data_IF_667598946989
#
_entry.id   IF_667598946989
#
_cell.length_a   1.000
_cell.length_b   1.000
_cell.length_c   1.000
_cell.angle_alpha   90.00
_cell.angle_beta   90.00
_cell.angle_gamma   90.00
#
_symmetry.space_group_name_H-M   'P 1'
#
loop_
_entity.id
_entity.type
_entity.pdbx_description
1 polymer ?
#
# COMPACT_ATOMS: atom_id res chain seq x y z
N UNK A 1 -13.75 -8.78 1.39
CA UNK A 1 -13.77 -8.59 0.04
C UNK A 1 -14.11 -7.38 -0.66
N UNK A 2 -13.03 -7.02 -1.34
CA UNK A 2 -12.88 -5.73 -2.36
C UNK A 2 -14.32 -5.57 -3.55
N UNK A 3 -14.68 -4.90 -3.69
CA UNK A 3 -16.02 -4.73 -4.25
C UNK A 3 -14.96 -4.90 -5.58
N UNK A 4 -16.33 -6.05 -6.48
CA UNK A 4 -15.56 -6.26 -7.80
C UNK A 4 -14.87 -5.62 -8.94
N UNK A 5 -15.74 -4.36 -9.01
CA UNK A 5 -15.48 -3.11 -9.28
C UNK A 5 -14.17 -2.08 -9.45
N UNK A 6 -13.97 -2.54 -7.89
CA UNK A 6 -12.58 -1.67 -7.44
C UNK A 6 -11.35 -2.59 -7.61
N UNK A 7 -11.43 -4.08 -7.88
CA UNK A 7 -10.65 -5.00 -8.20
C UNK A 7 -9.22 -4.96 -8.89
N UNK A 8 -9.77 -4.06 -10.27
CA UNK A 8 -9.06 -3.93 -11.54
C UNK A 8 -8.37 -2.47 -11.31
N UNK A 9 -8.74 -1.51 -10.90
CA UNK A 9 -8.27 -0.45 -10.44
C UNK A 9 -7.33 -0.41 -9.51
N UNK A 10 -7.57 -1.11 -8.41
CA UNK A 10 -6.63 -1.75 -7.46
C UNK A 10 -5.22 -1.78 -7.67
N UNK A 11 -5.57 -3.39 -8.48
CA UNK A 11 -4.34 -3.81 -9.65
C UNK A 11 -3.48 -3.14 -10.10
N UNK A 12 -4.02 -2.13 -11.19
CA UNK A 12 -3.59 -1.26 -12.32
C UNK A 12 -2.89 -0.07 -10.41
N UNK A 13 -3.68 0.52 -9.94
CA UNK A 13 -2.79 1.44 -8.76
C UNK A 13 -1.43 0.88 -8.10
N UNK A 14 -1.67 -0.49 -8.03
CA UNK A 14 -0.19 -0.84 -6.80
C UNK A 14 0.71 -1.38 -7.80
N UNK A 15 0.32 -1.74 -9.21
CA UNK A 15 1.48 -1.98 -10.16
C UNK A 15 2.55 -0.75 -10.47
N UNK A 16 1.15 0.55 -11.14
CA UNK A 16 2.01 2.08 -10.99
C UNK A 16 2.78 2.39 -10.35
N UNK A 17 2.29 2.13 -8.66
CA UNK A 17 3.00 2.49 -7.45
C UNK A 17 4.55 1.99 -6.98
N UNK A 18 4.45 0.87 -7.32
CA UNK A 18 5.32 -0.13 -7.36
C UNK A 18 6.40 0.02 -8.47
N UNK A 19 6.09 0.45 -9.67
CA UNK A 19 7.01 1.08 -10.76
C UNK A 19 7.79 2.42 -10.53
N UNK A 20 6.56 3.23 -10.11
CA UNK A 20 6.95 4.57 -9.58
C UNK A 20 8.22 4.04 -8.08
N UNK A 21 7.78 3.71 -6.97
CA UNK A 21 8.89 3.31 -5.79
C UNK A 21 10.15 2.53 -6.73
N UNK A 22 10.13 1.58 -7.34
CA UNK A 22 11.26 1.08 -7.95
C UNK A 22 12.55 1.85 -8.72
N UNK A 23 11.74 2.93 -9.36
CA UNK A 23 12.29 3.61 -10.38
C UNK A 23 12.72 5.10 -9.51
N UNK A 24 12.50 5.28 -8.69
CA UNK A 24 13.11 6.42 -7.70
C UNK A 24 14.64 6.24 -7.68
N UNK A 25 15.60 7.23 -8.10
CA UNK A 25 17.06 6.82 -7.92
C UNK A 25 17.62 8.22 -6.67
N UNK A 26 17.09 7.29 -5.42
CA UNK A 26 17.77 7.06 -4.15
C UNK A 26 18.97 5.71 -3.95
N UNK A 27 19.57 6.14 -2.91
CA UNK A 27 20.79 5.54 -1.91
C UNK A 27 20.41 4.14 -1.29
N UNK A 28 18.53 4.08 -1.32
CA UNK A 28 18.04 3.19 -0.44
C UNK A 28 17.94 1.99 -1.58
N UNK A 29 18.45 0.75 -0.59
CA UNK A 29 18.36 -0.55 -1.54
C UNK A 29 17.24 -1.34 -1.09
N UNK A 30 16.11 -0.47 -1.18
CA UNK A 30 14.55 -0.66 -0.98
C UNK A 30 14.52 -1.15 -2.65
N UNK A 31 13.08 -2.68 -2.56
CA UNK A 31 12.57 -2.63 -3.84
C UNK A 31 11.17 -3.24 -3.28
N UNK A 32 10.16 -3.07 -4.15
CA UNK A 32 8.76 -3.15 -3.87
C UNK A 32 8.83 -4.49 -4.66
N UNK A 33 8.26 -5.55 -3.95
CA UNK A 33 8.07 -6.89 -5.10
C UNK A 33 5.82 -7.03 -4.89
N UNK A 34 5.36 -7.11 -5.99
CA UNK A 34 4.17 -7.56 -6.21
C UNK A 34 3.73 -9.48 -5.85
N UNK A 35 3.02 -9.89 -4.72
CA UNK A 35 2.77 -10.96 -4.91
C UNK A 35 2.03 -11.33 -6.08
N UNK A 36 2.40 -12.81 -6.76
CA UNK A 36 1.43 -13.29 -8.09
C UNK A 36 0.05 -13.40 -8.15
N UNK A 37 0.40 -14.21 -6.94
CA UNK A 37 -0.72 -15.27 -5.91
C UNK A 37 -1.87 -14.24 -4.95
N UNK A 38 -2.98 -13.84 -5.10
CA UNK A 38 -3.47 -13.15 -4.15
C UNK A 38 -3.56 -14.32 -3.11
N UNK A 39 -3.35 -13.91 -1.58
CA UNK A 39 -3.52 -14.83 -0.61
C UNK A 39 -4.25 -14.34 0.26
N UNK A 40 -4.85 -13.19 -0.15
CA UNK A 40 -6.07 -12.64 1.22
C UNK A 40 -5.55 -11.97 2.10
N UNK A 41 -4.22 -12.24 2.39
CA UNK A 41 -3.25 -11.59 3.60
C UNK A 41 -2.70 -10.30 3.47
N UNK A 42 -1.79 -10.09 2.54
CA UNK A 42 -0.88 -9.35 2.08
C UNK A 42 -0.98 -9.20 0.64
N UNK A 43 -0.27 -7.86 -0.16
CA UNK A 43 -0.67 -7.71 -1.68
C UNK A 43 1.46 -7.57 -2.14
N UNK A 44 2.01 -7.52 -0.98
CA UNK A 44 3.72 -8.01 -1.53
C UNK A 44 4.34 -7.55 -0.53
N UNK A 45 5.71 -7.33 -0.60
CA UNK A 45 7.12 -7.18 0.17
C UNK A 45 7.70 -5.83 0.02
N UNK A 46 8.10 -4.97 0.57
CA UNK A 46 9.63 -4.51 0.24
C UNK A 46 10.50 -5.18 1.01
N UNK A 47 11.88 -5.22 -0.11
CA UNK A 47 13.41 -6.02 0.54
C UNK A 47 14.19 -4.98 0.49
N UNK A 48 14.71 -5.41 1.45
CA UNK A 48 15.95 -4.30 1.74
C UNK A 48 17.19 -5.42 0.69
N UNK A 49 17.72 -4.98 -0.05
CA UNK A 49 18.11 -6.03 -0.89
C UNK A 49 20.02 -5.76 -0.26
N UNK A 50 20.27 -5.43 0.57
CA UNK A 50 21.55 -5.39 1.55
C UNK A 50 21.29 -6.88 1.99
N UNK A 51 20.64 -6.60 3.44
CA UNK A 51 20.05 -7.10 4.28
C UNK A 51 19.84 -8.80 3.94
N UNK A 52 18.37 -8.48 2.63
CA UNK A 52 17.59 -9.62 3.08
C UNK A 52 16.51 -9.04 3.64
N UNK A 53 16.09 -8.54 4.51
CA UNK A 53 14.98 -8.39 5.43
C UNK A 53 13.96 -7.90 4.35
N UNK A 54 12.73 -8.07 5.23
CA UNK A 54 11.55 -7.97 4.55
C UNK A 54 9.97 -7.28 5.16
N UNK A 55 9.53 -6.75 4.69
CA UNK A 55 8.25 -6.13 5.10
C UNK A 55 7.25 -6.24 4.50
N UNK A 56 6.64 -7.10 4.48
CA UNK A 56 4.98 -6.96 3.58
C UNK A 56 4.21 -5.96 4.10
N UNK A 57 3.71 -5.63 3.01
CA UNK A 57 2.33 -4.70 2.93
C UNK A 57 1.28 -4.93 1.78
N UNK A 58 0.15 -4.35 2.78
CA UNK A 58 -1.24 -4.41 2.01
C UNK A 58 -1.39 -3.02 1.39
N UNK A 59 -1.62 -2.74 0.53
CA UNK A 59 -2.34 -1.71 -0.69
C UNK A 59 -3.67 -1.62 -0.44
N UNK A 60 -4.43 -0.05 -0.91
CA UNK A 60 -5.82 -0.35 -0.63
C UNK A 60 -6.20 1.28 -1.42
N UNK A 61 -6.29 1.34 -2.40
CA UNK A 61 -6.88 2.76 -3.74
C UNK A 61 -8.08 2.99 -2.34
N UNK A 62 -8.22 4.18 -1.97
CA UNK A 62 -9.67 4.61 -1.27
C UNK A 62 -10.41 5.23 -2.35
N UNK A 63 -11.79 4.77 -2.32
CA UNK A 63 -12.82 5.25 -3.25
C UNK A 63 -13.64 6.30 -2.76
N UNK A 64 -13.15 6.73 -1.11
CA UNK A 64 -14.18 8.29 -0.40
C UNK A 64 -12.89 8.18 0.57
N UNK A 65 -13.10 9.90 0.81
CA UNK A 65 -13.07 10.19 2.34
C UNK A 65 -11.13 10.06 2.21
N UNK A 66 -10.66 9.90 1.41
CA UNK A 66 -8.78 10.39 0.99
C UNK A 66 -8.81 10.46 -0.46
N UNK A 67 -9.24 12.15 -0.59
CA UNK A 67 -9.08 12.65 -2.15
C UNK A 67 -8.11 14.20 -2.05
N UNK A 68 -6.85 13.83 -3.29
CA UNK A 68 -5.93 15.03 -3.37
C UNK A 68 -5.08 14.93 -2.55
N UNK A 69 -4.79 13.91 -1.37
CA UNK A 69 -4.08 14.06 -0.24
C UNK A 69 -4.59 14.85 0.80
N UNK A 70 -6.22 14.88 1.17
CA UNK A 70 -6.86 15.20 1.97
C UNK A 70 -7.74 13.97 2.43
N UNK A 71 -7.67 13.75 4.07
CA UNK A 71 -7.66 12.65 4.76
C UNK A 71 -9.10 13.62 5.29
N UNK A 72 -10.62 13.09 5.17
CA UNK A 72 -11.67 13.89 5.49
C UNK A 72 -11.70 13.56 6.89
N UNK A 73 -11.11 12.51 7.63
CA UNK A 73 -11.45 12.24 9.16
C UNK A 73 -10.28 13.10 10.23
N UNK A 74 -10.55 13.32 10.81
CA UNK A 74 -10.04 14.20 12.15
C UNK A 74 -8.73 13.90 12.82
N UNK A 75 -8.73 12.29 12.51
CA UNK A 75 -8.49 11.28 13.62
C UNK A 75 -7.83 9.86 12.55
N UNK A 76 -6.82 9.85 12.51
CA UNK A 76 -6.19 8.21 12.08
C UNK A 76 -6.52 7.24 12.71
N UNK A 77 -7.70 7.48 13.65
CA UNK A 77 -8.35 5.88 14.22
C UNK A 77 -9.36 5.12 13.42
N UNK A 78 -9.80 5.38 11.57
CA UNK A 78 -10.33 5.16 11.01
C UNK A 78 -9.89 4.33 10.26
N UNK A 79 -8.34 4.59 10.11
CA UNK A 79 -7.12 4.08 9.07
C UNK A 79 -6.90 3.05 10.26
N UNK A 80 -6.19 3.27 11.71
CA UNK A 80 -6.15 2.56 12.54
C UNK A 80 -6.64 1.25 12.77
N UNK A 81 -8.14 1.24 12.98
CA UNK A 81 -8.98 0.20 12.92
C UNK A 81 -8.80 -0.83 11.97
N UNK A 82 -7.95 -0.88 10.74
CA UNK A 82 -7.99 -2.27 9.85
C UNK A 82 -6.74 -2.33 10.18
N UNK A 83 -5.84 -1.68 11.07
CA UNK A 83 -4.82 -2.79 11.80
C UNK A 83 -4.27 -3.81 12.39
N UNK A 84 -5.18 -4.08 12.54
CA UNK A 84 -5.25 -5.70 13.60
C UNK A 84 -4.56 -6.84 12.32
N UNK A 85 -3.72 -6.57 11.71
CA UNK A 85 -3.59 -8.03 11.04
C UNK A 85 -1.38 -8.40 11.68
N UNK A 86 -1.29 -9.07 12.26
CA UNK A 86 -0.05 -9.66 12.79
C UNK A 86 0.44 -9.91 11.28
N UNK A 87 0.48 -10.19 10.48
CA UNK A 87 1.27 -10.63 9.39
C UNK A 87 1.43 -9.65 7.94
N UNK A 88 1.31 -8.10 8.64
CA UNK A 88 1.44 -7.14 7.44
C UNK A 88 2.49 -5.75 8.60
N UNK A 89 3.59 -5.71 8.34
CA UNK A 89 4.23 -4.42 8.81
C UNK A 89 4.30 -3.22 8.63
N UNK A 90 3.06 -3.14 7.12
CA UNK A 90 2.73 -2.06 6.60
C UNK A 90 1.54 -1.73 5.85
N UNK A 91 0.96 -0.77 6.25
CA UNK A 91 -0.57 -0.51 5.47
C UNK A 91 -0.45 0.62 4.50
N UNK A 92 -0.72 0.59 3.02
CA UNK A 92 -0.67 1.66 2.37
C UNK A 92 -2.13 1.78 1.75
N UNK A 93 -2.49 3.05 2.22
CA UNK A 93 -3.47 3.91 1.47
C UNK A 93 -3.61 4.75 0.44
N UNK A 94 -4.08 4.45 -0.61
CA UNK A 94 -4.02 5.62 -1.64
C UNK A 94 -5.32 6.67 -1.87
N UNK A 95 -4.74 7.74 -2.30
CA UNK A 95 -5.87 8.67 -2.18
C UNK A 95 -6.94 8.01 -3.69
N UNK A 96 -7.94 8.80 -3.74
CA UNK A 96 -9.09 8.50 -4.65
C UNK A 96 -7.98 9.16 -6.20
N UNK A 97 -7.35 9.93 -6.10
CA UNK A 97 -6.61 10.58 -7.29
C UNK A 97 -5.33 10.43 -7.74
N UNK A 98 -4.81 9.43 -6.90
CA UNK A 98 -3.17 8.53 -7.15
C UNK A 98 -2.45 9.74 -7.26
N UNK A 99 -2.30 10.71 -6.16
CA UNK A 99 -1.24 11.77 -5.49
C UNK A 99 -0.88 11.77 -4.45
N UNK A 100 -1.15 10.88 -3.62
CA UNK A 100 -0.76 10.38 -2.30
C UNK A 100 -1.01 9.32 -1.56
N UNK A 101 0.14 9.41 -0.61
CA UNK A 101 -0.41 7.68 -0.02
C UNK A 101 0.03 8.00 1.44
N UNK A 102 -1.00 7.52 2.18
CA UNK A 102 -0.72 6.96 3.60
C UNK A 102 -0.30 6.18 3.81
N UNK A 103 0.68 5.76 4.75
CA UNK A 103 1.24 4.61 5.39
C UNK A 103 1.25 4.77 7.17
N UNK A 104 0.75 3.75 7.56
CA UNK A 104 0.92 3.15 8.29
C UNK A 104 1.99 2.13 9.02
N UNK A 105 2.76 1.63 10.07
CA UNK A 105 3.83 1.14 10.54
C UNK A 105 3.36 -0.28 11.81
N UNK A 106 3.06 -1.12 11.78
CA UNK A 106 2.78 -2.24 12.73
C UNK A 106 3.58 -2.49 13.72
#
# INVERSE_FOLDING_TARGET
MKRPSMYNRHKVSLKAFVEKFNNVKDDLRLVMQIYNTENFRDDGVIVDTKTGKRITFDWEIRDRYFTSGKFAFKELGQFERKLKKGEIGLSLQCDQDETAVMAAWH
#
